data_IF_116289708568
#
_entry.id   IF_116289708568
#
_cell.length_a   1.000
_cell.length_b   1.000
_cell.length_c   1.000
_cell.angle_alpha   90.00
_cell.angle_beta   90.00
_cell.angle_gamma   90.00
#
_symmetry.space_group_name_H-M   'P 1'
#
loop_
_entity.id
_entity.type
_entity.pdbx_description
1 polymer ?
#
# COMPACT_ATOMS: atom_id res chain seq x y z
N UNK A 1 -10.91 28.39 -0.36
CA UNK A 1 -12.48 27.19 -0.64
C UNK A 1 -12.34 26.35 -1.77
N UNK A 2 -11.55 26.60 -2.72
CA UNK A 2 -11.06 25.30 -3.99
C UNK A 2 -10.58 24.15 -3.50
N UNK A 3 -9.93 23.71 -2.84
CA UNK A 3 -9.14 22.77 -2.38
C UNK A 3 -9.55 21.57 -1.41
N UNK A 4 -10.80 22.10 -0.59
CA UNK A 4 -11.57 21.18 0.79
C UNK A 4 -12.44 20.20 -0.60
N UNK A 5 -12.59 21.10 -1.54
CA UNK A 5 -13.99 19.80 -2.49
C UNK A 5 -13.10 18.68 -3.19
N UNK A 6 -11.65 19.31 -3.51
CA UNK A 6 -10.67 18.39 -4.84
C UNK A 6 -10.68 17.15 -3.38
N UNK A 7 -10.13 17.61 -2.93
CA UNK A 7 -9.43 16.19 -1.09
C UNK A 7 -10.28 15.90 -1.01
N UNK A 8 -11.67 15.94 -0.77
CA UNK A 8 -13.19 15.26 -0.33
C UNK A 8 -13.62 14.16 -1.58
N UNK A 9 -13.31 15.17 -3.15
CA UNK A 9 -13.37 13.80 -3.59
C UNK A 9 -12.33 12.87 -4.01
N UNK A 10 -11.25 12.94 -4.00
CA UNK A 10 -10.06 12.34 -3.89
C UNK A 10 -10.09 10.57 -2.47
N UNK A 11 -10.90 11.40 -2.00
CA UNK A 11 -10.73 10.52 -0.75
C UNK A 11 -12.08 9.73 -1.08
N UNK A 12 -13.32 10.11 -0.92
CA UNK A 12 -14.58 9.61 -1.58
C UNK A 12 -14.05 8.16 -2.47
N UNK A 13 -13.37 8.46 -3.13
CA UNK A 13 -12.69 7.49 -5.04
C UNK A 13 -12.71 6.84 -4.26
N UNK A 14 -11.20 7.10 -3.62
CA UNK A 14 -10.01 5.95 -3.46
C UNK A 14 -11.09 4.81 -2.06
N UNK A 15 -11.70 6.04 -1.18
CA UNK A 15 -12.44 4.83 -0.52
C UNK A 15 -13.77 3.94 -1.33
N UNK A 16 -14.40 4.47 -2.32
CA UNK A 16 -15.27 3.91 -3.23
C UNK A 16 -14.59 2.95 -4.29
N UNK A 17 -12.73 2.71 -3.98
CA UNK A 17 -12.04 1.82 -5.07
C UNK A 17 -12.03 0.92 -3.80
N UNK A 18 -11.47 1.14 -2.97
CA UNK A 18 -11.48 0.24 -1.28
C UNK A 18 -12.25 -0.50 -0.87
N UNK A 19 -13.91 -0.10 -1.19
CA UNK A 19 -15.04 -0.62 -0.95
C UNK A 19 -15.32 -1.50 -2.38
N UNK A 20 -15.51 -1.05 -3.40
CA UNK A 20 -15.23 -2.19 -4.36
C UNK A 20 -14.05 -3.08 -4.66
N UNK A 21 -13.10 -3.10 -3.88
CA UNK A 21 -12.49 -4.28 -4.39
C UNK A 21 -12.81 -5.19 -3.24
N UNK A 22 -13.61 -4.71 -2.11
CA UNK A 22 -13.42 -6.05 -1.03
C UNK A 22 -15.24 -6.20 -1.40
N UNK A 23 -15.80 -5.80 -2.15
CA UNK A 23 -16.91 -6.08 -2.26
C UNK A 23 -16.79 -7.24 -3.38
N UNK A 24 -15.79 -6.89 -4.36
CA UNK A 24 -15.60 -8.27 -5.13
C UNK A 24 -14.60 -9.10 -4.69
N UNK A 25 -13.85 -9.19 -3.56
CA UNK A 25 -13.86 -10.53 -2.75
C UNK A 25 -14.37 -11.21 -2.11
N UNK A 26 -15.78 -10.58 -1.80
CA UNK A 26 -17.14 -10.68 -1.09
C UNK A 26 -17.88 -11.47 -1.72
N UNK A 27 -17.63 -11.14 -3.09
CA UNK A 27 -19.20 -11.56 -4.16
C UNK A 27 -18.11 -13.22 -4.81
N UNK A 28 -16.82 -13.53 -4.44
CA UNK A 28 -16.58 -14.86 -5.08
C UNK A 28 -16.47 -14.89 -6.73
N UNK A 29 -16.09 -13.39 -7.62
CA UNK A 29 -16.21 -13.48 -9.21
C UNK A 29 -14.94 -14.17 -9.52
N UNK A 30 -14.71 -14.71 -10.42
CA UNK A 30 -14.07 -16.14 -10.86
C UNK A 30 -12.97 -16.12 -10.11
N UNK A 31 -12.76 -17.35 -9.53
CA UNK A 31 -11.21 -17.86 -8.68
C UNK A 31 -10.04 -18.44 -9.31
N UNK A 32 -9.60 -17.70 -10.67
CA UNK A 32 -8.99 -18.31 -11.76
C UNK A 32 -7.70 -17.22 -12.07
N UNK A 33 -7.38 -17.97 -12.58
CA UNK A 33 -5.95 -17.17 -12.89
C UNK A 33 -5.91 -15.81 -13.20
N UNK A 34 -6.14 -14.92 -13.86
CA UNK A 34 -6.76 -14.47 -14.22
C UNK A 34 -7.43 -13.18 -13.36
N UNK A 35 -8.21 -13.62 -12.81
CA UNK A 35 -8.34 -12.78 -10.85
C UNK A 35 -7.31 -12.42 -10.11
N UNK A 36 -6.24 -13.42 -10.15
CA UNK A 36 -5.40 -13.38 -9.38
C UNK A 36 -4.44 -12.23 -10.09
N UNK A 37 -3.93 -12.72 -11.24
CA UNK A 37 -3.29 -11.60 -11.99
C UNK A 37 -4.03 -10.07 -12.21
N UNK A 38 -4.69 -10.05 -12.01
CA UNK A 38 -5.40 -8.64 -11.71
C UNK A 38 -4.97 -7.45 -10.04
N UNK A 39 -5.57 -8.85 -8.97
CA UNK A 39 -5.49 -8.43 -8.07
C UNK A 39 -4.19 -8.48 -7.61
N UNK A 40 -3.59 -9.23 -8.12
CA UNK A 40 -1.44 -9.17 -7.50
C UNK A 40 -0.79 -8.11 -8.13
N UNK A 41 -1.39 -7.93 -9.73
CA UNK A 41 -0.60 -6.75 -10.27
C UNK A 41 -0.83 -5.40 -9.17
N UNK A 42 -2.17 -5.51 -9.03
CA UNK A 42 -2.78 -4.01 -8.56
C UNK A 42 -2.34 -3.49 -7.34
N UNK A 43 -2.56 -4.56 -6.43
CA UNK A 43 -1.71 -4.31 -4.84
C UNK A 43 -0.22 -4.33 -5.17
N UNK A 44 0.61 -4.69 -6.28
CA UNK A 44 2.12 -4.20 -6.59
C UNK A 44 2.19 -3.02 -7.10
N UNK A 45 1.19 -2.25 -7.95
CA UNK A 45 1.54 -1.20 -8.39
C UNK A 45 0.94 0.05 -7.76
N UNK A 46 -0.20 -0.32 -6.97
CA UNK A 46 0.10 0.51 -5.85
C UNK A 46 0.20 0.68 -4.83
N UNK A 47 1.19 -0.36 -4.20
CA UNK A 47 2.20 -0.45 -3.09
C UNK A 47 3.55 0.45 -3.75
N UNK A 48 4.07 -0.03 -4.97
CA UNK A 48 4.82 0.74 -5.21
C UNK A 48 5.01 2.27 -5.42
N UNK A 49 3.86 2.49 -6.13
CA UNK A 49 2.99 4.03 -6.21
C UNK A 49 2.92 4.82 -4.99
N UNK A 50 2.28 4.08 -3.73
CA UNK A 50 2.56 4.50 -2.46
C UNK A 50 3.79 4.90 -1.88
N UNK A 51 4.77 3.98 -2.00
CA UNK A 51 6.53 4.15 -1.72
C UNK A 51 6.94 5.21 -2.43
N UNK A 52 6.67 5.45 -3.77
CA UNK A 52 7.02 6.47 -4.09
C UNK A 52 6.92 7.58 -4.15
N UNK A 53 5.78 7.84 -4.09
CA UNK A 53 4.77 9.41 -3.94
C UNK A 53 5.15 9.60 -2.07
N UNK A 54 5.41 8.77 -1.51
CA UNK A 54 5.96 9.03 0.06
C UNK A 54 7.21 9.47 0.04
N UNK A 55 8.31 9.11 -0.76
CA UNK A 55 9.56 9.00 -0.67
C UNK A 55 9.82 10.40 -1.13
N UNK A 56 8.92 10.71 -2.61
CA UNK A 56 9.08 11.84 -3.16
C UNK A 56 8.31 13.10 -2.28
N UNK A 57 7.23 12.58 -1.59
CA UNK A 57 7.04 14.18 -0.37
C UNK A 57 8.24 14.14 0.54
N UNK A 58 8.46 13.40 0.83
CA UNK A 58 9.52 13.60 2.27
C UNK A 58 10.68 14.43 1.59
N UNK A 59 11.27 14.12 -0.17
CA UNK A 59 12.63 14.45 0.04
C UNK A 59 11.68 16.06 -1.01
N UNK A 60 10.19 16.82 -1.12
CA UNK A 60 10.27 17.53 -1.15
C UNK A 60 9.87 18.58 0.12
N UNK A 61 9.27 18.26 0.89
CA UNK A 61 8.88 18.96 2.04
C UNK A 61 10.28 19.08 3.31
N UNK A 62 11.46 18.48 2.87
CA UNK A 62 12.82 19.03 4.08
C UNK A 62 12.40 18.69 5.29
N UNK A 63 12.47 19.64 6.46
CA UNK A 63 12.60 18.67 7.59
C UNK A 63 11.21 18.52 8.64
N UNK A 64 10.11 18.57 7.56
CA UNK A 64 8.61 18.47 7.64
C UNK A 64 8.39 16.80 6.79
N UNK A 65 9.11 16.43 6.05
CA UNK A 65 9.07 15.05 5.47
C UNK A 65 9.44 14.27 5.74
N UNK A 66 10.05 13.75 6.80
CA UNK A 66 10.20 12.52 8.11
C UNK A 66 9.12 12.12 8.32
N UNK A 67 8.29 11.82 8.41
CA UNK A 67 7.07 11.34 8.33
C UNK A 67 6.91 10.59 7.37
N UNK A 68 6.87 11.19 6.17
CA UNK A 68 6.44 10.51 4.72
C UNK A 68 8.07 9.64 4.52
N UNK A 69 8.86 9.83 4.81
CA UNK A 69 10.25 8.48 4.80
C UNK A 69 9.68 7.37 5.79
N UNK A 70 9.52 7.27 6.37
CA UNK A 70 8.94 6.48 7.44
C UNK A 70 7.75 5.47 6.79
N UNK A 71 6.58 6.28 6.13
CA UNK A 71 5.29 5.84 5.88
C UNK A 71 5.80 4.82 4.68
N UNK A 72 6.68 5.88 3.53
CA UNK A 72 7.51 5.26 2.02
C UNK A 72 8.29 4.01 2.40
N UNK A 73 9.06 3.19 3.29
CA UNK A 73 9.63 3.06 3.75
C UNK A 73 8.53 1.65 4.44
N UNK A 74 7.38 1.61 5.10
CA UNK A 74 6.90 0.90 5.15
C UNK A 74 6.29 0.27 3.43
N UNK A 75 5.54 1.14 2.88
CA UNK A 75 4.78 0.96 1.77
C UNK A 75 5.93 -0.23 0.91
N UNK A 76 7.11 0.46 0.90
CA UNK A 76 8.45 0.02 0.00
C UNK A 76 8.50 -1.83 0.35
N UNK A 77 8.29 -1.70 2.12
CA UNK A 77 8.24 -3.17 2.65
C UNK A 77 7.04 -4.22 2.36
N UNK A 78 5.85 -3.66 1.87
CA UNK A 78 4.98 -4.28 1.69
C UNK A 78 4.77 -4.79 -0.15
N UNK A 79 5.74 -3.72 -0.92
CA UNK A 79 5.96 -3.57 -2.15
C UNK A 79 6.94 -4.81 -2.50
N UNK A 80 8.02 -5.36 -1.65
CA UNK A 80 9.02 -5.97 -1.52
C UNK A 80 7.97 -7.57 -1.16
N UNK A 81 7.32 -7.89 -0.30
CA UNK A 81 6.27 -8.61 -0.06
C UNK A 81 5.64 -9.00 -1.01
N UNK A 82 4.94 -8.35 -1.85
CA UNK A 82 4.15 -8.10 -3.28
C UNK A 82 5.12 -9.33 -4.54
N UNK A 83 6.08 -8.57 -4.53
CA UNK A 83 7.33 -8.95 -5.31
C UNK A 83 7.38 -10.61 -5.21
N UNK A 84 7.68 -11.30 -3.54
CA UNK A 84 7.27 -12.57 -3.15
C UNK A 84 6.56 -13.08 -3.29
N UNK A 85 4.91 -12.91 -3.46
CA UNK A 85 3.86 -13.05 -3.23
C UNK A 85 3.61 -13.72 -5.03
N UNK A 86 3.65 -12.47 -5.86
CA UNK A 86 3.68 -12.64 -7.23
C UNK A 86 4.38 -13.86 -7.69
N UNK A 87 5.69 -14.13 -7.29
CA UNK A 87 6.66 -14.68 -7.66
C UNK A 87 6.41 -16.50 -7.29
N UNK A 88 5.48 -16.56 -6.32
CA UNK A 88 4.85 -17.79 -6.21
C UNK A 88 3.89 -17.91 -6.93
N UNK A 89 2.69 -17.28 -7.16
CA UNK A 89 0.84 -16.93 -7.35
C UNK A 89 1.00 -17.09 -8.74
N UNK A 90 1.95 -15.90 -9.54
CA UNK A 90 1.88 -15.73 -11.28
C UNK A 90 2.99 -16.36 -11.20
N UNK A 91 4.41 -16.44 -11.32
CA UNK A 91 5.10 -17.11 -11.76
C UNK A 91 5.11 -19.09 -11.57
N UNK A 92 5.44 -18.94 -9.99
CA UNK A 92 5.43 -20.45 -10.10
C UNK A 92 4.25 -21.01 -10.02
N UNK A 93 3.00 -20.61 -9.70
CA UNK A 93 1.52 -21.02 -10.07
C UNK A 93 1.46 -22.15 -9.06
N UNK A 94 2.15 -21.97 -7.52
CA UNK A 94 2.08 -22.78 -6.44
C UNK A 94 1.55 -21.64 -5.43
N UNK A 95 0.50 -22.52 -4.41
CA UNK A 95 0.21 -22.00 -3.33
C UNK A 95 1.30 -21.40 -2.48
N UNK A 96 1.27 -20.12 -1.92
CA UNK A 96 2.31 -19.52 -0.90
C UNK A 96 1.85 -20.07 -0.17
N UNK A 97 3.50 -20.42 0.56
CA UNK A 97 3.16 -21.11 1.67
C UNK A 97 3.09 -20.56 2.74
N UNK A 98 2.48 -21.04 3.69
CA UNK A 98 2.48 -20.06 5.06
C UNK A 98 3.00 -20.52 6.34
N UNK A 99 4.05 -19.79 7.14
CA UNK A 99 4.47 -18.50 6.56
C UNK A 99 5.62 -19.02 5.53
N UNK A 100 5.46 -17.37 5.22
CA UNK A 100 5.97 -16.56 3.55
C UNK A 100 7.36 -15.98 3.75
N UNK A 101 8.03 -15.71 3.14
CA UNK A 101 8.92 -14.86 2.89
C UNK A 101 8.33 -13.23 2.66
N UNK A 102 7.08 -13.65 1.91
CA UNK A 102 6.22 -12.32 1.48
C UNK A 102 5.35 -11.47 3.05
N UNK A 103 5.02 -12.41 3.97
CA UNK A 103 4.31 -11.95 5.48
C UNK A 103 5.56 -11.01 6.06
N UNK A 104 7.38 -11.60 5.96
CA UNK A 104 8.17 -10.40 6.18
C UNK A 104 7.97 -9.09 5.84
N UNK A 105 7.86 -8.80 4.55
CA UNK A 105 7.62 -7.46 4.13
C UNK A 105 6.19 -7.02 4.12
N UNK A 106 4.86 -7.96 4.35
CA UNK A 106 3.72 -6.93 4.75
C UNK A 106 4.36 -6.84 6.57
N UNK A 107 4.93 -7.50 7.04
CA UNK A 107 4.63 -7.30 9.20
C UNK A 107 5.82 -6.00 8.88
N UNK A 108 6.36 -5.88 8.21
CA UNK A 108 7.23 -4.35 7.75
C UNK A 108 6.74 -2.98 7.66
N UNK A 109 5.64 -2.88 6.90
CA UNK A 109 4.75 -2.15 6.56
C UNK A 109 4.24 -1.41 7.94
N UNK A 110 3.84 -1.97 9.55
CA UNK A 110 3.56 -1.60 10.65
C UNK A 110 4.72 -1.01 10.96
N UNK A 111 5.83 -1.41 11.44
CA UNK A 111 6.61 -0.63 12.20
C UNK A 111 7.24 0.78 11.28
N UNK A 112 7.22 0.73 10.10
CA UNK A 112 7.42 2.23 9.12
C UNK A 112 5.81 3.00 9.52
N UNK A 113 4.82 2.16 9.32
CA UNK A 113 3.72 3.22 9.12
C UNK A 113 3.61 4.33 10.29
N UNK A 114 3.76 3.13 11.26
CA UNK A 114 3.25 3.78 12.99
C UNK A 114 4.68 4.54 13.45
N UNK A 115 5.76 4.18 12.78
CA UNK A 115 6.74 5.25 13.53
C UNK A 115 6.39 6.71 12.56
N UNK A 116 6.15 7.16 11.05
CA UNK A 116 5.84 7.68 10.35
C UNK A 116 4.43 8.38 10.56
N UNK A 117 3.45 7.75 11.61
CA UNK A 117 1.98 8.44 11.97
C UNK A 117 2.70 9.36 13.29
N UNK A 118 3.33 8.21 14.02
CA UNK A 118 3.68 9.20 15.18
C UNK A 118 4.87 10.51 14.87
N UNK A 119 5.78 10.61 14.48
CA UNK A 119 5.92 11.56 13.88
C UNK A 119 5.27 12.71 13.61
N UNK A 120 4.51 12.56 12.18
CA UNK A 120 3.08 13.52 12.14
C UNK A 120 2.78 14.49 12.92
N UNK A 121 1.88 13.42 14.13
CA UNK A 121 1.16 14.02 15.07
C UNK A 121 2.09 14.53 15.99
N UNK A 122 3.77 14.32 16.33
CA UNK A 122 4.60 14.80 17.00
C UNK A 122 4.62 16.67 16.36
N UNK A 123 4.54 16.38 15.33
CA UNK A 123 4.73 17.43 14.55
C UNK A 123 3.42 18.38 14.45
N UNK A 124 2.22 18.02 14.40
CA UNK A 124 0.96 18.90 14.83
C UNK A 124 0.88 19.93 16.08
N UNK A 125 1.11 19.20 17.11
CA UNK A 125 1.20 20.12 18.67
C UNK A 125 2.68 21.24 18.87
N UNK A 126 3.17 21.06 17.77
CA UNK A 126 4.01 22.56 18.20
C UNK A 126 3.57 23.60 17.13
#
# INVERSE_FOLDING_TARGET
MLGGRRATREVTGALALVGATALWYLIGLPHGFTGQLVVDTLFTVLSAGAALLCLWTWRRLGSCGRPWLFIGLGCLSWFCGMLVWDAYELVLQVPVPYPSVADLGYLGFYPGFYTGLFLMLRQGSE
#
